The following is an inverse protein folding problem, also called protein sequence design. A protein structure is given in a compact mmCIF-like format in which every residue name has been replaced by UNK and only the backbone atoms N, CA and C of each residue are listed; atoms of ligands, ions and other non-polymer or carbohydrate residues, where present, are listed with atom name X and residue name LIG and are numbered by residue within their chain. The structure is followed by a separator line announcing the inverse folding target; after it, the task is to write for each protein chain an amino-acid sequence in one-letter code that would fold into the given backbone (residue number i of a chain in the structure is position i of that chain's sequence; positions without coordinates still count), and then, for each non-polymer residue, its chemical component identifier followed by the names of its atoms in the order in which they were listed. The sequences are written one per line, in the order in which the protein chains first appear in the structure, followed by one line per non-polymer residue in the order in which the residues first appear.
data_IF_149346825266
#
_entry.id   IF_149346825266
#
_cell.length_a   1.000
_cell.length_b   1.000
_cell.length_c   1.000
_cell.angle_alpha   90.00
_cell.angle_beta   90.00
_cell.angle_gamma   90.00
#
_symmetry.space_group_name_H-M   'P 1'
#
loop_
_entity.id
_entity.type
_entity.pdbx_description
1 polymer ?
#
# COMPACT_ATOMS: atom_id res chain seq x y z
N UNK A 1 -0.37 5.53 27.28
CA UNK A 1 0.43 5.70 26.53
C UNK A 1 0.27 6.94 25.53
N UNK A 2 0.85 7.85 26.61
CA UNK A 2 1.22 9.34 25.79
C UNK A 2 2.04 9.04 24.45
N UNK A 3 3.56 8.73 24.88
CA UNK A 3 4.46 8.40 24.04
C UNK A 3 4.22 7.86 22.68
N UNK A 4 3.08 7.25 21.94
CA UNK A 4 2.94 6.92 21.11
C UNK A 4 2.72 7.80 19.72
N UNK A 5 2.96 8.00 18.90
CA UNK A 5 3.03 9.08 18.08
C UNK A 5 2.30 10.33 18.35
N UNK A 6 1.03 10.64 18.13
CA UNK A 6 0.78 12.33 18.76
C UNK A 6 -0.67 12.22 19.49
N UNK A 7 -0.36 12.01 21.08
CA UNK A 7 -0.74 11.37 22.33
C UNK A 7 -1.52 10.24 22.09
N UNK A 8 -1.27 9.01 21.65
CA UNK A 8 -1.65 7.72 21.75
C UNK A 8 -1.82 7.36 20.23
N UNK A 9 -1.79 8.47 19.30
CA UNK A 9 -2.42 8.34 18.05
C UNK A 9 -1.59 8.35 16.88
N UNK A 10 -2.18 7.61 15.89
CA UNK A 10 -0.71 7.77 14.75
C UNK A 10 -2.17 8.31 13.51
N UNK A 11 -1.65 9.89 12.82
CA UNK A 11 -2.54 9.72 11.64
C UNK A 11 -2.09 9.24 10.42
N UNK A 12 -2.85 8.74 9.70
CA UNK A 12 -2.81 8.03 8.81
C UNK A 12 -2.79 8.21 7.25
N UNK A 13 -2.98 9.94 7.16
CA UNK A 13 -2.52 10.68 6.20
C UNK A 13 -1.41 11.20 6.29
N UNK A 14 -0.70 11.04 7.04
CA UNK A 14 0.83 11.74 7.04
C UNK A 14 1.64 10.47 6.73
N UNK A 15 2.72 10.98 5.63
CA UNK A 15 4.01 9.76 5.45
C UNK A 15 3.52 9.48 3.99
N UNK A 16 2.63 9.67 3.28
CA UNK A 16 2.00 9.38 2.16
C UNK A 16 3.10 10.38 0.71
N UNK A 17 3.89 10.97 1.10
CA UNK A 17 4.75 11.80 0.01
C UNK A 17 3.97 12.94 -0.99
N UNK A 18 2.41 13.04 -0.40
CA UNK A 18 1.78 14.27 -1.09
C UNK A 18 0.81 14.37 0.04
N UNK A 19 0.08 15.84 -0.33
CA UNK A 19 -1.11 16.14 0.17
C UNK A 19 -2.52 15.93 -0.01
N UNK A 20 -2.93 14.92 1.03
CA UNK A 20 -3.81 13.84 1.18
C UNK A 20 -4.82 14.08 2.18
N UNK A 21 -4.69 15.22 3.08
CA UNK A 21 -5.72 15.23 4.36
C UNK A 21 -6.92 15.77 4.58
N UNK A 22 -7.47 15.91 2.94
CA UNK A 22 -9.16 15.60 3.00
C UNK A 22 -9.43 14.33 2.25
N UNK A 23 -8.58 13.68 1.70
CA UNK A 23 -8.76 12.42 1.16
C UNK A 23 -9.36 10.85 2.01
N UNK A 24 -10.49 10.10 1.27
CA UNK A 24 -11.06 8.99 2.37
C UNK A 24 -9.81 8.23 2.80
N UNK A 25 -9.39 8.09 3.64
CA UNK A 25 -7.98 6.76 4.35
C UNK A 25 -8.72 6.24 5.56
N UNK A 26 -9.11 4.77 5.68
CA UNK A 26 -9.21 4.00 6.99
C UNK A 26 -8.10 2.87 7.02
N UNK A 27 -7.90 2.26 8.12
CA UNK A 27 -7.50 0.95 8.66
C UNK A 27 -9.08 -0.12 8.99
N UNK A 28 -9.53 -0.87 7.62
CA UNK A 28 -10.44 -1.43 8.20
C UNK A 28 -9.93 -2.93 8.45
N UNK A 29 -8.79 -3.30 8.20
CA UNK A 29 -8.34 -4.76 8.47
C UNK A 29 -7.17 -4.72 9.68
N UNK A 30 -6.34 -5.16 10.12
CA UNK A 30 -5.55 -5.50 10.73
C UNK A 30 -3.97 -5.94 10.57
N UNK A 31 -3.67 -4.89 10.42
CA UNK A 31 -2.09 -4.87 10.42
C UNK A 31 -1.23 -6.26 10.92
N UNK A 32 0.04 -6.59 10.54
CA UNK A 32 1.21 -7.99 10.88
C UNK A 32 1.74 -6.57 11.99
N UNK A 33 2.16 -7.52 12.71
CA UNK A 33 3.26 -7.24 14.03
C UNK A 33 4.85 -8.18 13.53
N UNK A 34 6.08 -7.35 13.30
CA UNK A 34 7.18 -8.09 13.09
C UNK A 34 7.78 -7.57 13.78
N UNK A 35 8.34 -8.03 15.14
CA UNK A 35 9.90 -7.41 15.71
C UNK A 35 8.68 -6.09 16.59
N UNK A 36 9.58 -5.39 16.17
CA UNK A 36 9.03 -3.63 17.08
C UNK A 36 8.22 -2.88 15.85
N UNK A 37 7.83 -3.53 14.42
CA UNK A 37 7.32 -3.35 13.47
C UNK A 37 5.78 -3.36 13.57
N UNK A 38 4.81 -2.53 13.25
CA UNK A 38 3.79 -2.88 12.77
C UNK A 38 3.49 -2.18 11.27
N UNK A 39 3.19 -3.28 10.19
CA UNK A 39 2.99 -3.35 9.06
C UNK A 39 1.55 -3.52 8.80
N UNK A 40 1.16 -2.68 8.30
CA UNK A 40 -0.49 -1.70 8.06
C UNK A 40 -0.58 -1.24 6.25
N UNK A 41 -1.56 -1.88 5.72
CA UNK A 41 -1.91 -1.42 5.05
C UNK A 41 -3.31 -0.56 4.83
N UNK A 42 -4.06 0.14 3.56
CA UNK A 42 -5.36 0.91 4.17
C UNK A 42 -6.36 0.56 3.15
N UNK A 43 -7.56 1.17 3.58
CA UNK A 43 -8.92 1.28 2.15
C UNK A 43 -9.18 2.80 2.08
N UNK A 44 -8.43 3.07 0.93
CA UNK A 44 -8.63 4.16 0.21
C UNK A 44 -10.23 4.54 -0.53
N UNK A 45 -10.16 5.65 -0.95
CA UNK A 45 -11.65 5.79 -2.02
C UNK A 45 -10.89 5.00 -3.20
N UNK A 46 -12.50 4.10 -4.01
CA UNK A 46 -12.31 4.00 -5.43
C UNK A 46 -12.32 5.27 -6.61
N UNK A 47 -13.25 6.29 -6.24
CA UNK A 47 -13.09 7.22 -6.84
C UNK A 47 -12.02 8.08 -7.12
N UNK A 48 -12.41 9.04 -7.99
CA UNK A 48 -11.38 9.75 -8.87
C UNK A 48 -10.54 10.87 -7.69
N UNK A 49 -9.16 11.04 -7.14
CA UNK A 49 -9.05 11.82 -6.23
C UNK A 49 -8.37 10.91 -5.02
N UNK A 50 -8.87 9.21 -5.19
CA UNK A 50 -8.23 8.51 -4.44
C UNK A 50 -6.98 9.11 -3.64
N UNK A 51 -6.50 9.11 -2.43
CA UNK A 51 -5.07 8.52 -1.75
C UNK A 51 -4.49 7.27 -2.47
N UNK A 52 -3.33 7.64 -2.38
CA UNK A 52 -2.36 6.04 -2.61
C UNK A 52 -2.18 5.09 -1.80
N UNK A 53 -2.78 4.10 -1.69
CA UNK A 53 -2.73 2.80 -1.37
C UNK A 53 -1.15 2.33 0.04
N UNK A 54 -0.28 2.88 0.13
CA UNK A 54 1.14 2.61 0.07
C UNK A 54 1.28 2.08 1.36
N UNK A 55 1.88 1.04 1.43
CA UNK A 55 1.93 -0.20 2.77
C UNK A 55 3.09 0.70 3.48
N UNK A 56 2.97 0.75 4.87
CA UNK A 56 4.00 1.59 5.53
C UNK A 56 4.56 0.79 7.27
N UNK A 57 5.25 0.67 7.67
CA UNK A 57 6.47 0.09 8.64
C UNK A 57 5.71 0.92 9.77
N UNK A 58 5.42 0.86 10.94
CA UNK A 58 4.90 2.02 12.07
C UNK A 58 6.04 1.33 13.12
N UNK A 59 6.75 1.95 13.92
CA UNK A 59 7.13 1.34 15.32
C UNK A 59 6.30 1.62 16.38
N UNK A 60 6.49 0.18 17.24
CA UNK A 60 5.18 -0.13 17.48
C UNK A 60 5.27 1.10 19.16
N UNK A 61 6.48 1.24 19.80
CA UNK A 61 6.73 1.94 20.75
C UNK A 61 6.41 3.21 20.56
N UNK A 62 6.78 4.19 19.49
CA UNK A 62 7.17 5.58 19.06
C UNK A 62 5.99 5.88 17.95
N UNK A 63 5.89 5.11 17.58
CA UNK A 63 4.35 5.09 16.34
C UNK A 63 5.48 5.67 15.08
N UNK A 64 6.62 5.97 14.87
CA UNK A 64 7.26 6.64 13.77
C UNK A 64 6.97 5.70 12.40
N UNK A 65 7.17 6.38 11.59
CA UNK A 65 7.57 5.53 10.21
C UNK A 65 8.83 5.07 10.08
N UNK A 66 8.93 3.75 10.22
CA UNK A 66 10.58 3.02 10.08
C UNK A 66 10.61 3.20 8.25
N UNK A 67 9.64 2.43 7.72
CA UNK A 67 9.45 2.51 6.17
C UNK A 67 8.10 2.59 5.46
N UNK A 68 8.31 2.70 4.34
CA UNK A 68 7.39 2.94 3.42
C UNK A 68 7.51 2.04 2.39
N UNK A 69 6.62 1.44 1.81
CA UNK A 69 6.80 0.78 0.49
C UNK A 69 5.64 1.28 -0.47
N UNK A 70 6.37 2.55 -1.77
CA UNK A 70 5.07 3.23 -2.92
C UNK A 70 4.82 1.90 -3.78
N UNK A 71 3.54 1.85 -3.35
CA UNK A 71 2.48 0.61 -4.17
C UNK A 71 2.08 1.47 -5.20
N UNK A 72 2.49 2.84 -5.73
CA UNK A 72 2.61 3.84 -7.02
C UNK A 72 3.85 4.58 -6.88
N UNK A 73 4.60 4.18 -7.60
CA UNK A 73 6.32 4.23 -7.62
C UNK A 73 6.38 5.74 -8.09
N UNK A 74 7.28 6.41 -7.72
CA UNK A 74 7.68 7.55 -7.39
C UNK A 74 8.96 7.44 -8.42
N UNK A 75 9.37 8.65 -9.43
CA UNK A 75 10.65 8.68 -9.89
C UNK A 75 11.95 7.98 -9.64
N UNK A 76 12.09 7.10 -10.10
CA UNK A 76 13.52 6.00 -10.15
C UNK A 76 13.42 4.89 -9.65
N UNK A 77 12.09 4.73 -9.21
CA UNK A 77 11.47 3.67 -9.09
C UNK A 77 11.12 2.46 -9.37
N UNK A 78 11.13 0.87 -9.04
CA UNK A 78 11.12 0.11 -9.77
C UNK A 78 9.30 -0.06 -10.15
N UNK A 79 9.48 -0.27 -11.08
CA UNK A 79 7.38 -0.18 -12.17
C UNK A 79 7.29 1.13 -12.70
N UNK A 80 7.77 2.72 -12.24
CA UNK A 80 7.08 3.96 -13.00
C UNK A 80 6.84 3.78 -13.99
N UNK A 81 7.69 2.96 -15.17
CA UNK A 81 7.91 2.95 -16.48
C UNK A 81 6.14 2.65 -16.75
N UNK A 82 5.76 1.88 -15.95
CA UNK A 82 4.39 1.19 -16.05
C UNK A 82 3.43 2.01 -16.17
N UNK A 83 3.04 3.62 -15.51
CA UNK A 83 2.61 4.53 -15.53
C UNK A 83 2.63 5.64 -16.30
N UNK A 84 1.50 6.41 -16.47
CA UNK A 84 1.70 7.41 -17.24
C UNK A 84 2.59 8.59 -16.06
N UNK A 85 3.41 9.60 -17.25
CA UNK A 85 4.44 10.55 -16.25
C UNK A 85 3.82 11.31 -15.54
N UNK A 86 4.29 11.42 -14.32
CA UNK A 86 3.84 11.89 -12.80
C UNK A 86 2.94 11.20 -12.63
N UNK A 87 2.52 10.02 -13.16
CA UNK A 87 0.92 9.78 -11.99
C UNK A 87 0.80 9.41 -10.94
N UNK A 88 2.37 9.11 -9.92
CA UNK A 88 2.48 9.27 -8.33
C UNK A 88 2.01 10.41 -7.79
N UNK A 89 1.53 11.32 -8.60
CA UNK A 89 1.50 12.68 -8.10
C UNK A 89 -0.26 12.59 -7.48
N UNK A 90 -1.11 12.44 -8.65
CA UNK A 90 -2.84 11.88 -8.30
C UNK A 90 -3.34 11.03 -8.65
N UNK A 91 -3.01 9.60 -8.94
CA UNK A 91 -3.41 8.31 -9.58
C UNK A 91 -3.47 7.72 -7.60
N UNK A 92 -4.75 6.80 -7.48
CA UNK A 92 -4.46 6.60 -6.21
C UNK A 92 -4.78 5.00 -5.92
N UNK A 93 -5.52 4.83 -4.90
CA UNK A 93 -5.86 3.04 -4.97
C UNK A 93 -4.33 2.58 -4.99
N UNK A 94 -4.49 1.17 -5.54
CA UNK A 94 -3.04 0.05 -5.58
C UNK A 94 -2.88 0.01 -3.64
N UNK A 95 -4.26 -0.37 -2.88
CA UNK A 95 -4.10 -0.33 -1.56
C UNK A 95 -3.87 -1.80 -0.77
N UNK A 96 -3.65 -2.27 0.04
CA UNK A 96 -3.76 -3.15 1.10
C UNK A 96 -5.12 -3.48 2.02
N UNK A 97 -6.68 -3.34 1.24
CA UNK A 97 -7.69 -3.32 2.67
C UNK A 97 -7.77 -4.69 3.29
N UNK A 98 -7.07 -5.67 2.42
CA UNK A 98 -7.84 -6.95 2.88
C UNK A 98 -7.27 -8.06 4.01
N UNK A 99 -6.35 -7.01 4.17
CA UNK A 99 -5.20 -7.98 5.27
C UNK A 99 -4.19 -8.23 4.64
N UNK A 100 -3.09 -9.22 5.23
CA UNK A 100 -1.84 -9.32 5.10
C UNK A 100 -1.17 -10.69 5.67
N UNK A 101 -0.38 -11.48 5.36
CA UNK A 101 0.18 -12.86 5.85
C UNK A 101 1.61 -12.65 5.87
N UNK A 102 2.65 -13.16 7.18
CA UNK A 102 3.46 -12.99 7.89
C UNK A 102 4.03 -14.14 7.66
N UNK A 103 5.10 -15.01 7.31
CA UNK A 103 6.06 -15.79 7.37
C UNK A 103 7.44 -15.15 8.39
N UNK A 104 6.61 -15.59 9.29
CA UNK A 104 8.10 -14.86 10.33
C UNK A 104 9.20 -15.49 10.24
N UNK A 105 9.55 -16.90 10.31
CA UNK A 105 10.96 -17.32 10.18
C UNK A 105 11.52 -16.82 8.71
N UNK A 106 10.82 -15.96 8.10
CA UNK A 106 11.65 -16.01 6.58
C UNK A 106 11.77 -14.61 7.13
N UNK A 107 11.13 -13.70 8.00
CA UNK A 107 10.91 -12.05 7.68
C UNK A 107 10.36 -11.56 6.59
N UNK A 108 9.38 -12.60 5.64
CA UNK A 108 8.66 -11.91 4.46
C UNK A 108 7.22 -11.71 5.24
N UNK A 109 6.51 -10.52 4.59
CA UNK A 109 4.92 -10.06 4.88
C UNK A 109 4.56 -9.99 3.30
N UNK A 110 3.49 -11.07 2.98
CA UNK A 110 2.82 -11.06 1.81
C UNK A 110 1.52 -9.88 2.10
N UNK A 111 1.38 -9.82 0.53
CA UNK A 111 0.52 -8.24 0.99
C UNK A 111 -0.13 -8.83 -0.41
N UNK A 112 -1.45 -8.79 -0.41
CA UNK A 112 -2.60 -7.86 -1.79
C UNK A 112 -2.87 -6.93 -1.72
N UNK A 113 -2.58 -6.15 -2.63
CA UNK A 113 -3.28 -5.10 -3.03
C UNK A 113 -4.31 -5.02 -4.20
N UNK A 114 -5.59 -3.92 -4.33
CA UNK A 114 -6.32 -3.14 -5.08
C UNK A 114 -5.77 -2.66 -6.06
N UNK A 115 -7.14 -2.42 -6.95
CA UNK A 115 -7.05 -1.92 -8.17
C UNK A 115 -5.97 -0.69 -8.41
N UNK A 116 -5.29 -0.12 -9.02
CA UNK A 116 -5.38 1.68 -9.28
C UNK A 116 -6.63 2.67 -9.13
N UNK A 117 -6.87 3.13 -8.59
CA UNK A 117 -7.94 4.28 -8.93
C UNK A 117 -8.22 5.08 -9.57
N UNK A 118 -8.97 5.36 -10.35
CA UNK A 118 -10.29 5.02 -10.36
C UNK A 118 -11.14 3.85 -10.92
N UNK A 119 -11.81 2.83 -10.66
CA UNK A 119 -11.58 2.00 -10.52
C UNK A 119 -12.54 1.67 -12.39
N UNK A 120 -13.29 2.18 -12.89
CA UNK A 120 -14.22 1.95 -14.16
C UNK A 120 -13.77 3.11 -15.45
N UNK A 121 -12.33 3.65 -14.93
CA UNK A 121 -11.88 4.20 -15.98
C UNK A 121 -10.24 4.89 -15.76
N UNK A 122 -9.72 4.06 -16.83
CA UNK A 122 -8.16 4.36 -17.18
C UNK A 122 -7.16 4.87 -17.62
N UNK A 123 -8.12 5.94 -18.71
CA UNK A 123 -7.11 6.92 -19.39
C UNK A 123 -6.27 7.75 -19.18
N UNK A 124 -6.85 8.20 -17.64
CA UNK A 124 -5.32 8.89 -16.86
C UNK A 124 -4.29 8.25 -16.24
N UNK A 125 -4.22 6.93 -16.34
CA UNK A 125 -3.49 5.80 -15.96
C UNK A 125 -3.23 4.88 -17.07
N UNK A 126 -3.19 5.34 -18.05
CA UNK A 126 -2.85 4.49 -19.14
C UNK A 126 -1.10 3.56 -18.87
N UNK A 127 -1.21 2.45 -19.32
CA UNK A 127 -0.09 1.38 -18.81
C UNK A 127 -0.39 -0.09 -17.70
N UNK A 128 0.38 -0.54 -17.06
CA UNK A 128 0.10 -2.13 -16.71
C UNK A 128 -0.19 -1.41 -15.26
N UNK A 129 -0.14 -0.10 -14.91
CA UNK A 129 -0.21 0.32 -13.36
C UNK A 129 0.19 -0.23 -11.93
N UNK A 130 1.59 -0.85 -12.45
CA UNK A 130 2.36 -1.92 -11.06
C UNK A 130 2.54 -0.62 -9.77
N UNK A 131 2.43 -0.84 -8.69
CA UNK A 131 1.89 -2.14 -8.32
C UNK A 131 0.27 -2.81 -7.50
N UNK A 132 -0.39 -2.36 -8.75
CA UNK A 132 -1.87 -2.76 -8.61
C UNK A 132 -1.80 -3.86 -8.88
N UNK A 133 -3.31 -4.66 -7.92
CA UNK A 133 -3.72 -5.86 -8.15
C UNK A 133 -2.26 -6.89 -7.78
N UNK A 134 -1.67 -6.81 -7.38
CA UNK A 134 -0.19 -7.73 -7.24
C UNK A 134 -0.61 -8.56 -5.81
N UNK A 135 0.05 -9.68 -5.72
CA UNK A 135 0.41 -10.35 -4.67
C UNK A 135 2.26 -9.68 -4.38
N UNK A 136 2.29 -8.87 -3.72
CA UNK A 136 3.52 -8.07 -3.01
C UNK A 136 4.55 -9.57 -2.24
N UNK A 137 5.61 -9.61 -2.03
CA UNK A 137 6.41 -10.74 -1.26
C UNK A 137 7.78 -9.30 -1.03
N UNK A 138 7.38 -8.85 0.60
CA UNK A 138 8.69 -7.45 0.83
C UNK A 138 9.54 -8.37 1.98
N UNK A 139 10.32 -8.00 2.18
CA UNK A 139 11.09 -7.86 3.63
C UNK A 139 10.46 -6.99 4.59
N UNK A 140 10.22 -7.76 5.75
CA UNK A 140 9.32 -6.79 6.62
C UNK A 140 9.98 -5.79 7.72
N UNK A 141 11.07 -6.45 7.52
CA UNK A 141 12.20 -5.38 8.59
C UNK A 141 12.25 -3.99 7.63
N UNK A 142 12.75 -4.18 6.26
CA UNK A 142 13.38 -2.72 5.30
C UNK A 142 11.94 -2.52 4.51
N UNK A 143 10.83 -2.96 4.20
CA UNK A 143 10.12 -2.53 2.98
C UNK A 143 10.72 -3.16 1.74
N UNK A 144 11.81 -3.75 1.83
CA UNK A 144 12.29 -3.93 0.19
C UNK A 144 11.87 -5.05 -0.72
N UNK A 145 10.92 -4.72 -2.10
CA UNK A 145 10.73 -5.86 -2.55
C UNK A 145 11.09 -6.96 -2.89
N UNK A 146 10.87 -8.10 -2.77
CA UNK A 146 11.64 -9.67 -2.40
C UNK A 146 11.14 -9.78 -4.18
N UNK A 147 9.75 -10.26 -4.11
CA UNK A 147 9.32 -10.30 -5.80
C UNK A 147 8.20 -9.83 -5.60
N UNK A 148 6.88 -9.50 -6.80
CA UNK A 148 5.55 -10.07 -6.95
C UNK A 148 5.27 -10.40 -8.19
N UNK A 149 3.46 -10.66 -7.92
CA UNK A 149 3.22 -11.01 -9.04
C UNK A 149 1.94 -10.50 -9.40
N UNK A 150 1.49 -9.47 -10.43
CA UNK A 150 0.42 -9.17 -10.76
C UNK A 150 -0.29 -9.74 -11.80
N UNK A 151 -1.65 -10.03 -11.23
CA UNK A 151 -2.70 -11.04 -11.45
C UNK A 151 -3.72 -10.03 -12.84
N UNK A 152 -3.54 -8.52 -12.89
CA UNK A 152 -4.52 -7.70 -13.52
C UNK A 152 -3.66 -6.54 -13.72
N UNK A 153 -3.17 -6.59 -15.35
CA UNK A 153 -2.91 -5.20 -15.80
C UNK A 153 -3.58 -4.43 -15.84
N UNK A 154 -3.92 -2.97 -15.74
CA UNK A 154 -4.96 -1.59 -16.31
C UNK A 154 -5.80 -2.53 -15.61
N UNK A 155 -6.33 -2.78 -14.60
CA UNK A 155 -7.70 -2.93 -14.16
C UNK A 155 -8.92 -1.77 -14.66
N UNK A 156 -9.77 -2.55 -14.96
CA UNK A 156 -11.07 -1.41 -15.22
C UNK A 156 -12.31 -2.09 -15.11
N UNK A 157 -12.06 -2.70 -13.51
CA UNK A 157 -12.77 -3.81 -13.28
C UNK A 157 -13.34 -3.97 -12.36
N UNK A 158 -12.43 -3.29 -10.95
CA UNK A 158 -12.15 -3.56 -9.86
C UNK A 158 -12.30 -4.81 -9.10
N UNK A 159 -11.23 -5.70 -9.59
CA UNK A 159 -10.65 -7.03 -9.17
C UNK A 159 -9.50 -7.01 -8.24
N UNK A 160 -9.99 -6.62 -7.26
CA UNK A 160 -9.25 -6.22 -5.99
C UNK A 160 -8.47 -7.71 -5.82
N UNK A 161 -7.85 -8.26 -5.13
CA UNK A 161 -6.98 -9.60 -4.39
C UNK A 161 -8.01 -9.55 -3.14
N UNK A 162 -9.03 -10.13 -2.63
CA UNK A 162 -10.30 -9.74 -1.49
C UNK A 162 -9.62 -10.67 -0.45
N UNK A 163 -8.40 -11.23 -0.25
CA UNK A 163 -8.00 -12.06 1.15
C UNK A 163 -6.51 -11.93 1.11
N UNK A 164 -5.67 -12.36 2.06
CA UNK A 164 -3.90 -12.43 2.03
C UNK A 164 -4.31 -13.81 1.57
N UNK A 165 -3.06 -14.18 1.30
CA UNK A 165 -2.52 -15.27 1.19
C UNK A 165 -2.25 -16.42 2.27
N UNK A 166 -2.82 -17.62 1.99
CA UNK A 166 -2.36 -18.89 2.49
C UNK A 166 -0.82 -19.09 2.71
N UNK A 167 -0.21 -19.22 4.29
CA UNK A 167 1.07 -19.96 3.96
C UNK A 167 0.65 -21.32 4.69
N UNK A 168 1.55 -21.96 4.08
CA UNK A 168 1.37 -24.07 4.26
C UNK A 168 2.51 -24.68 4.54
#
# INVERSE_FOLDING_TARGET
MESFGENGKVDLHKGLGRDVDDRFITANSPGVIFENLLILGTRVSEEKGAAPGHIRAYDVLTGEIAWVFHTIPKPGEFGVETWPENAWKEAGGANAWSGMSLDEKRGVVYIPTGSASYDFYGADRHGENLFANCILALNARTGERIWHFQTVHHDLWDRDLPAPPNLV
#
